data_IF_155772445383
#
_entry.id   IF_155772445383
#
_cell.length_a   1.000
_cell.length_b   1.000
_cell.length_c   1.000
_cell.angle_alpha   90.00
_cell.angle_beta   90.00
_cell.angle_gamma   90.00
#
_symmetry.space_group_name_H-M   'P 1'
#
loop_
_entity.id
_entity.type
_entity.pdbx_description
1 polymer ?
#
# COMPACT_ATOMS: atom_id res chain seq x y z
N UNK A 1 2.02 -3.82 -1.45
CA UNK A 1 1.51 -5.29 -1.66
C UNK A 1 2.08 -5.98 -1.04
N UNK A 2 3.31 -6.48 -0.92
CA UNK A 2 4.28 -6.88 0.27
C UNK A 2 4.50 -6.11 1.42
N UNK A 3 4.86 -4.99 1.59
CA UNK A 3 4.38 -4.59 2.52
C UNK A 3 3.43 -4.34 3.50
N UNK A 4 2.29 -4.11 2.93
CA UNK A 4 0.91 -4.28 3.40
C UNK A 4 0.78 -5.84 4.11
N UNK A 5 1.41 -6.94 3.21
CA UNK A 5 1.28 -8.38 3.95
C UNK A 5 2.17 -8.32 5.08
N UNK A 6 3.42 -8.21 4.85
CA UNK A 6 4.04 -7.84 6.13
C UNK A 6 3.21 -7.28 7.59
N UNK A 7 2.84 -6.03 7.29
CA UNK A 7 2.26 -5.42 8.45
C UNK A 7 0.71 -6.07 8.87
N UNK A 8 -0.02 -7.05 7.70
CA UNK A 8 -1.26 -7.97 8.27
C UNK A 8 -0.65 -9.07 8.77
N UNK A 9 0.76 -9.49 8.70
CA UNK A 9 1.09 -10.45 9.95
C UNK A 9 1.74 -10.31 11.16
N UNK A 10 1.33 -8.83 11.33
CA UNK A 10 2.15 -8.36 12.67
C UNK A 10 3.36 -8.49 12.80
N UNK A 11 4.69 -8.57 11.20
CA UNK A 11 5.82 -8.75 11.93
C UNK A 11 6.80 -7.75 12.74
N UNK A 12 7.33 -8.06 13.61
CA UNK A 12 8.05 -7.43 14.89
C UNK A 12 9.47 -6.77 13.68
N UNK A 13 9.67 -7.11 12.71
CA UNK A 13 10.88 -6.49 11.87
C UNK A 13 10.07 -4.66 11.23
N UNK A 14 8.79 -4.64 11.67
CA UNK A 14 7.92 -3.48 10.95
C UNK A 14 7.93 -2.62 12.06
N UNK A 15 8.08 -2.95 13.92
CA UNK A 15 7.55 -2.15 15.02
C UNK A 15 8.06 -0.69 14.65
N UNK A 16 9.35 -0.43 14.57
CA UNK A 16 9.73 0.93 14.30
C UNK A 16 9.06 1.58 13.30
N UNK A 17 8.45 1.25 12.38
CA UNK A 17 7.31 2.09 11.17
C UNK A 17 5.80 2.33 11.69
N UNK A 18 5.45 1.38 12.73
CA UNK A 18 3.93 1.78 13.32
C UNK A 18 4.24 2.60 14.40
N UNK A 19 3.14 3.84 13.92
CA UNK A 19 3.29 5.03 14.85
C UNK A 19 2.80 4.67 16.17
N UNK A 20 3.53 4.13 17.11
CA UNK A 20 2.98 4.02 18.77
C UNK A 20 3.30 4.86 19.51
N UNK A 21 2.22 4.91 20.79
CA UNK A 21 2.65 6.12 21.77
C UNK A 21 2.62 4.76 23.47
N UNK A 22 3.25 6.03 24.29
CA UNK A 22 3.45 5.02 25.37
C UNK A 22 2.61 4.34 26.25
N UNK A 23 1.42 4.99 26.30
CA UNK A 23 0.60 4.73 26.18
C UNK A 23 -0.68 3.04 25.50
N UNK A 24 0.15 3.11 24.22
CA UNK A 24 -0.41 1.93 23.80
C UNK A 24 -0.26 0.62 24.60
N UNK A 25 0.58 0.55 25.18
CA UNK A 25 1.43 -0.33 25.87
C UNK A 25 0.60 -0.64 27.65
N UNK A 26 -0.47 0.19 27.29
CA UNK A 26 -0.79 0.00 29.01
C UNK A 26 -2.14 -1.48 28.60
N UNK A 27 -2.59 -1.30 28.17
CA UNK A 27 -4.02 -1.85 27.91
C UNK A 27 -3.91 -3.33 26.47
N UNK A 28 -2.80 -3.65 26.83
CA UNK A 28 -2.20 -5.12 26.13
C UNK A 28 -2.14 -5.04 24.75
N UNK A 29 -1.73 -6.10 24.18
CA UNK A 29 -1.46 -6.41 22.60
C UNK A 29 -2.88 -6.32 21.51
N UNK A 30 -3.86 -6.33 21.97
CA UNK A 30 -5.06 -6.26 21.16
C UNK A 30 -4.92 -4.71 20.38
N UNK A 31 -4.41 -3.12 21.34
CA UNK A 31 -4.26 -1.94 20.19
C UNK A 31 -3.14 -1.82 19.59
N UNK A 32 -1.73 -2.41 19.49
CA UNK A 32 -0.73 -2.66 19.16
C UNK A 32 -1.51 -3.27 17.42
N UNK A 33 -2.13 -4.01 17.63
CA UNK A 33 -2.76 -5.10 16.54
C UNK A 33 -3.97 -4.25 15.26
N UNK A 34 -4.05 -3.52 16.06
CA UNK A 34 -5.04 -2.61 15.38
C UNK A 34 -4.27 -1.45 14.33
N UNK A 35 -3.42 -1.40 15.03
CA UNK A 35 -2.53 -0.20 14.57
C UNK A 35 -1.69 -0.62 12.94
N UNK A 36 -1.46 -1.80 13.18
CA UNK A 36 -0.40 -2.54 12.52
C UNK A 36 -1.82 -3.00 11.08
N UNK A 37 -2.96 -3.40 11.20
CA UNK A 37 -3.97 -3.29 10.54
C UNK A 37 -4.39 -2.21 9.90
N UNK A 38 -4.55 -0.92 10.23
CA UNK A 38 -4.55 0.02 10.10
C UNK A 38 -3.47 0.82 8.96
N UNK A 39 -2.01 0.68 9.28
CA UNK A 39 -1.13 0.36 8.68
C UNK A 39 -0.96 -0.46 7.21
N UNK A 40 -1.42 -1.60 7.36
CA UNK A 40 -1.48 -2.20 6.62
C UNK A 40 -2.63 -1.96 5.52
N UNK A 41 -3.60 -1.69 5.47
CA UNK A 41 -4.84 -0.71 4.86
C UNK A 41 -4.70 -0.10 3.87
N UNK A 42 -3.85 1.01 4.38
CA UNK A 42 -3.52 2.43 3.81
C UNK A 42 -1.95 1.85 2.28
N UNK A 43 -1.08 0.50 2.96
CA UNK A 43 -0.52 0.06 2.54
C UNK A 43 -0.82 -0.83 1.02
N UNK A 44 -2.23 -1.40 1.16
CA UNK A 44 -2.86 -2.11 0.52
C UNK A 44 -3.62 -1.23 -0.78
N UNK A 45 -4.20 0.07 -0.14
CA UNK A 45 -4.99 1.29 -1.13
C UNK A 45 -4.36 1.86 -1.74
N UNK A 46 -2.81 1.94 -1.22
CA UNK A 46 -1.64 2.86 -2.08
C UNK A 46 -1.77 1.72 -3.49
N UNK A 47 -1.22 0.40 -2.91
CA UNK A 47 -0.75 -0.19 -4.54
C UNK A 47 -2.13 -0.45 -4.92
N UNK A 48 -3.41 -0.09 -4.94
CA UNK A 48 -4.40 -0.46 -5.91
C UNK A 48 -4.45 0.84 -6.98
N UNK A 49 -3.92 2.06 -6.04
CA UNK A 49 -4.06 3.15 -7.02
C UNK A 49 -2.90 3.05 -7.99
N UNK A 50 -1.68 2.77 -7.19
CA UNK A 50 -0.68 2.41 -8.48
C UNK A 50 -1.14 1.36 -9.14
N UNK A 51 -1.91 0.21 -9.06
CA UNK A 51 -1.91 -0.40 -10.21
C UNK A 51 -3.10 0.31 -10.78
N UNK A 52 -3.84 1.37 -10.78
CA UNK A 52 -5.18 1.30 -11.40
C UNK A 52 -4.16 2.84 -12.33
N UNK A 53 -3.08 3.19 -11.86
CA UNK A 53 -2.52 4.92 -12.63
C UNK A 53 -1.79 4.08 -13.78
N UNK A 54 -0.74 3.04 -13.07
CA UNK A 54 -0.02 1.81 -14.00
C UNK A 54 -0.85 1.37 -15.39
N UNK A 55 -2.46 0.73 -15.27
CA UNK A 55 -2.76 0.08 -15.91
C UNK A 55 -3.39 1.34 -16.96
N UNK A 56 -3.99 2.32 -16.28
CA UNK A 56 -4.40 3.30 -17.38
C UNK A 56 -3.10 3.91 -18.13
N UNK A 57 -1.80 4.08 -17.56
CA UNK A 57 -0.42 4.57 -18.36
C UNK A 57 -0.28 3.86 -19.44
N UNK A 58 -0.61 2.41 -19.40
CA UNK A 58 -0.31 1.32 -20.41
C UNK A 58 -1.45 1.68 -21.25
N UNK A 59 -2.30 1.79 -21.07
CA UNK A 59 -3.56 2.11 -21.94
C UNK A 59 -3.48 3.13 -22.60
N UNK A 60 -2.77 4.20 -22.42
CA UNK A 60 -2.85 5.49 -22.85
C UNK A 60 -1.43 5.00 -23.59
N UNK A 61 -0.56 4.49 -23.43
CA UNK A 61 0.61 4.44 -23.82
C UNK A 61 0.43 3.34 -25.61
N UNK A 62 -0.74 2.40 -25.35
CA UNK A 62 -1.13 1.83 -26.38
C UNK A 62 -1.53 2.54 -27.60
N UNK A 63 -2.70 3.41 -27.09
CA UNK A 63 -3.50 4.35 -27.60
C UNK A 63 -2.55 5.29 -28.58
N UNK A 64 -1.58 6.07 -27.25
CA UNK A 64 -0.94 7.26 -28.21
C UNK A 64 0.15 6.30 -29.14
N UNK A 65 1.01 5.59 -29.19
CA UNK A 65 1.24 4.38 -29.66
C UNK A 65 0.89 4.43 -31.52
N UNK A 66 -0.97 3.97 -31.46
CA UNK A 66 -1.76 3.96 -32.50
C UNK A 66 -1.93 4.78 -33.32
N UNK A 67 -1.44 5.95 -32.37
CA UNK A 67 -2.04 7.65 -33.35
C UNK A 67 -0.74 7.99 -34.00
N UNK A 68 0.06 7.96 -33.25
CA UNK A 68 1.55 7.95 -34.10
C UNK A 68 1.73 7.33 -35.73
N UNK A 69 1.41 6.06 -35.47
CA UNK A 69 1.40 5.08 -37.29
C UNK A 69 -0.30 5.80 -38.08
N UNK A 70 -0.72 6.74 -37.45
CA UNK A 70 -2.10 7.08 -38.24
C UNK A 70 -1.57 8.36 -38.54
N UNK A 71 -0.71 9.33 -38.47
CA UNK A 71 0.27 10.54 -38.55
C UNK A 71 1.23 10.77 -39.70
N UNK A 72 1.68 9.90 -40.15
CA UNK A 72 2.98 9.60 -41.01
C UNK A 72 1.93 8.88 -42.23
#
# INVERSE_FOLDING_TARGET
VLLGIFFNVHSAVLIEDVPFSEEDFNDGPDRIYRLYEQVSYNCFIAAGLYALLGGFSLCQTRLNKRKEYMVR
#
